data_IF_834762347553
#
_entry.id   IF_834762347553
#
_cell.length_a   1.000
_cell.length_b   1.000
_cell.length_c   1.000
_cell.angle_alpha   90.00
_cell.angle_beta   90.00
_cell.angle_gamma   90.00
#
_symmetry.space_group_name_H-M   'P 1'
#
loop_
_entity.id
_entity.type
_entity.pdbx_description
1 polymer ?
#
# COMPACT_ATOMS: atom_id res chain seq x y z
N UNK A 1 37.17 -15.85 7.43
CA UNK A 1 35.97 -16.82 7.29
C UNK A 1 34.94 -15.66 6.75
N UNK A 2 34.78 -15.86 5.61
CA UNK A 2 33.68 -15.21 5.17
C UNK A 2 32.37 -15.89 4.90
N UNK A 3 31.21 -15.86 4.62
CA UNK A 3 29.88 -16.56 4.45
C UNK A 3 29.98 -17.29 3.17
N UNK A 4 31.15 -17.86 2.64
CA UNK A 4 31.07 -18.83 1.49
C UNK A 4 30.67 -20.34 1.72
N UNK A 5 30.34 -20.44 3.14
CA UNK A 5 29.40 -22.07 3.99
C UNK A 5 27.91 -22.24 3.97
N UNK A 6 27.18 -20.72 3.68
CA UNK A 6 25.92 -20.75 3.21
C UNK A 6 25.53 -20.53 1.98
N UNK A 7 25.48 -22.05 2.00
CA UNK A 7 24.75 -22.41 0.35
C UNK A 7 23.28 -22.18 0.58
N UNK A 8 23.15 -21.35 -0.78
CA UNK A 8 21.81 -20.98 -1.34
C UNK A 8 20.85 -22.26 -0.99
N UNK A 9 20.99 -23.37 -1.27
CA UNK A 9 19.96 -24.89 -0.69
C UNK A 9 19.66 -24.78 0.90
N UNK A 10 20.87 -24.46 1.50
CA UNK A 10 20.03 -23.96 3.02
C UNK A 10 19.30 -23.02 3.28
N UNK A 11 19.64 -21.68 2.47
CA UNK A 11 18.49 -20.60 2.87
C UNK A 11 17.01 -20.99 2.27
N UNK A 12 17.24 -21.48 1.18
CA UNK A 12 15.97 -22.34 0.73
C UNK A 12 15.32 -23.26 1.91
N UNK A 13 15.95 -24.09 2.20
CA UNK A 13 15.37 -24.39 3.40
C UNK A 13 14.52 -23.94 4.78
N UNK A 14 15.47 -23.47 5.33
CA UNK A 14 15.15 -22.22 5.87
C UNK A 14 14.26 -21.31 6.30
N UNK A 15 13.95 -21.02 4.76
CA UNK A 15 12.70 -19.85 4.08
C UNK A 15 11.31 -21.05 4.06
N UNK A 16 11.71 -22.19 3.81
CA UNK A 16 10.51 -22.74 3.89
C UNK A 16 9.85 -23.15 5.43
N UNK A 17 10.73 -23.76 6.40
CA UNK A 17 10.58 -23.34 7.38
C UNK A 17 9.98 -22.51 8.24
N UNK A 18 10.44 -21.16 7.46
CA UNK A 18 10.12 -19.99 8.21
C UNK A 18 8.60 -19.87 7.60
N UNK A 19 8.33 -19.63 6.75
CA UNK A 19 6.98 -19.76 5.94
C UNK A 19 5.74 -20.59 6.44
N UNK A 20 6.54 -22.08 6.83
CA UNK A 20 5.74 -22.94 7.88
C UNK A 20 5.30 -22.17 8.81
N UNK A 21 6.27 -21.93 9.78
CA UNK A 21 5.88 -20.97 11.24
C UNK A 21 4.91 -19.84 11.02
N UNK A 22 5.42 -18.79 10.17
CA UNK A 22 4.71 -17.72 10.01
C UNK A 22 3.63 -18.16 9.35
N UNK A 23 2.96 -18.65 8.31
CA UNK A 23 2.11 -18.58 7.87
C UNK A 23 2.51 -17.81 6.17
N UNK A 24 1.69 -18.25 5.04
CA UNK A 24 2.27 -17.48 4.00
C UNK A 24 1.20 -16.08 3.84
N UNK A 25 0.13 -15.94 4.63
CA UNK A 25 -0.69 -14.84 5.14
C UNK A 25 -0.01 -13.35 5.58
N UNK A 26 0.61 -14.10 6.74
CA UNK A 26 1.55 -12.85 7.36
C UNK A 26 3.17 -12.51 6.72
N UNK A 27 3.48 -13.50 5.94
CA UNK A 27 4.73 -12.87 5.32
C UNK A 27 4.04 -12.57 4.05
N UNK A 28 2.97 -12.42 3.35
CA UNK A 28 2.36 -11.40 2.09
C UNK A 28 1.44 -10.20 2.78
N UNK A 29 1.56 -10.19 3.68
CA UNK A 29 1.10 -8.55 4.18
C UNK A 29 2.15 -7.97 4.77
N UNK A 30 3.17 -8.36 5.28
CA UNK A 30 4.35 -7.96 5.19
C UNK A 30 5.37 -7.55 4.62
N UNK A 31 5.66 -8.80 4.22
CA UNK A 31 6.41 -8.40 2.74
C UNK A 31 5.66 -7.24 1.79
N UNK A 32 4.31 -7.56 1.14
CA UNK A 32 3.73 -6.22 0.36
C UNK A 32 4.41 -4.93 1.05
N UNK A 33 4.20 -4.80 2.47
CA UNK A 33 4.46 -3.48 2.94
C UNK A 33 5.89 -3.18 2.93
N UNK A 34 7.16 -4.37 3.46
CA UNK A 34 8.38 -4.11 3.55
C UNK A 34 8.77 -4.03 2.07
N UNK A 35 8.45 -4.86 1.12
CA UNK A 35 8.77 -4.69 -0.53
C UNK A 35 8.21 -3.20 -1.21
N UNK A 36 7.38 -2.83 -0.99
CA UNK A 36 7.01 -1.78 -1.59
C UNK A 36 8.02 -0.08 -0.98
N UNK A 37 8.40 -0.11 0.46
CA UNK A 37 9.59 0.19 1.00
C UNK A 37 10.81 0.17 -0.10
N UNK A 38 10.94 -1.06 -0.08
CA UNK A 38 12.34 -1.47 -0.66
C UNK A 38 12.37 -0.91 -1.84
N UNK A 39 11.30 -1.60 -2.90
CA UNK A 39 11.01 -1.23 -4.62
C UNK A 39 11.01 0.80 -4.63
N UNK A 40 10.54 1.69 -3.35
CA UNK A 40 10.17 3.17 -3.68
C UNK A 40 12.31 3.49 -3.02
N UNK A 41 12.57 2.84 -2.76
CA UNK A 41 14.34 2.96 -2.52
C UNK A 41 15.13 2.76 -3.31
N UNK A 42 14.78 1.38 -3.89
CA UNK A 42 15.82 1.20 -4.90
C UNK A 42 15.66 2.01 -5.92
N UNK A 43 14.28 2.52 -6.64
CA UNK A 43 13.91 3.36 -7.42
C UNK A 43 14.51 5.03 -7.22
N UNK A 44 14.51 5.47 -5.96
CA UNK A 44 15.35 6.93 -5.52
C UNK A 44 16.89 6.29 -5.72
N UNK A 45 17.54 5.32 -5.55
CA UNK A 45 19.41 5.17 -5.26
C UNK A 45 19.44 4.99 -6.99
N UNK A 46 18.86 4.25 -8.04
CA UNK A 46 18.90 4.34 -9.25
C UNK A 46 18.15 4.91 -9.99
N UNK A 47 18.34 6.20 -9.84
CA UNK A 47 17.37 7.24 -10.68
C UNK A 47 18.49 8.06 -12.00
N UNK A 48 19.23 7.11 -12.18
CA UNK A 48 19.56 7.32 -13.76
C UNK A 48 19.54 6.21 -15.16
N UNK A 49 19.28 4.89 -14.72
CA UNK A 49 19.23 4.14 -15.94
C UNK A 49 17.53 3.51 -15.94
N UNK A 50 16.70 4.08 -16.53
CA UNK A 50 16.10 3.42 -17.44
C UNK A 50 14.06 3.63 -16.74
N UNK A 51 13.28 4.25 -17.66
CA UNK A 51 12.10 4.47 -17.26
C UNK A 51 11.51 3.02 -17.64
N UNK A 52 11.55 1.99 -16.31
CA UNK A 52 10.83 0.70 -16.44
C UNK A 52 9.63 0.44 -16.08
N UNK A 53 8.24 0.56 -16.59
CA UNK A 53 7.08 0.04 -16.34
C UNK A 53 6.07 0.53 -15.29
N UNK A 54 5.57 1.25 -16.09
CA UNK A 54 4.06 1.68 -15.47
C UNK A 54 3.19 0.22 -15.40
N UNK A 55 2.60 0.32 -14.18
CA UNK A 55 1.41 -0.27 -13.86
C UNK A 55 1.30 -1.68 -13.77
N UNK A 56 0.99 -2.21 -12.84
CA UNK A 56 0.36 -3.72 -12.25
C UNK A 56 0.26 -4.11 -10.78
N UNK A 57 -0.18 -3.93 -9.98
CA UNK A 57 -1.66 -4.11 -9.78
C UNK A 57 -1.70 -3.28 -8.94
N UNK A 58 -2.99 -2.85 -8.66
CA UNK A 58 -4.46 -2.78 -8.34
C UNK A 58 -4.98 -3.37 -8.57
N UNK A 59 -5.24 -4.43 -7.92
CA UNK A 59 -6.55 -5.32 -7.97
C UNK A 59 -6.37 -6.20 -6.64
N UNK A 60 -7.27 -5.77 -5.79
CA UNK A 60 -8.42 -6.88 -5.05
C UNK A 60 -8.30 -7.21 -3.57
N UNK A 61 -8.79 -5.97 -2.89
CA UNK A 61 -10.36 -6.89 -2.68
C UNK A 61 -11.37 -5.57 -1.71
N UNK A 62 -12.43 -5.40 -2.49
CA UNK A 62 -13.25 -4.73 -2.55
C UNK A 62 -14.24 -5.48 -1.67
N UNK A 63 -14.53 -5.52 -0.70
CA UNK A 63 -15.75 -5.96 -0.01
C UNK A 63 -17.24 -5.58 -0.44
N UNK A 64 -17.64 -6.22 -1.15
CA UNK A 64 -19.12 -5.65 -1.49
C UNK A 64 -19.79 -5.59 -0.37
N UNK A 65 -20.52 -4.15 -0.26
CA UNK A 65 -21.57 -3.89 0.36
C UNK A 65 -22.35 -2.87 0.41
N UNK A 66 -23.12 -3.08 -0.49
CA UNK A 66 -24.06 -2.29 -1.30
C UNK A 66 -25.20 -2.13 0.38
N UNK A 67 -24.99 -0.81 1.24
CA UNK A 67 -25.71 -0.71 2.13
C UNK A 67 -25.53 1.07 1.80
N UNK A 68 -27.01 1.26 1.16
CA UNK A 68 -27.14 3.07 1.51
C UNK A 68 -26.54 4.26 0.74
N UNK A 69 -26.60 4.42 -0.12
CA UNK A 69 -27.02 6.04 -0.79
C UNK A 69 -27.42 7.16 0.38
N UNK A 70 -26.31 7.38 1.24
CA UNK A 70 -26.65 8.33 2.00
C UNK A 70 -27.30 10.10 0.52
N UNK A 71 -28.43 9.93 1.27
CA UNK A 71 -29.07 11.07 0.94
C UNK A 71 -28.26 12.59 0.90
N UNK A 72 -27.48 12.90 0.27
CA UNK A 72 -27.20 14.05 0.57
C UNK A 72 -27.76 15.29 0.10
N UNK A 73 -27.72 16.32 1.20
CA UNK A 73 -28.68 17.51 1.04
C UNK A 73 -27.39 18.40 0.85
N UNK A 74 -27.73 19.06 -0.24
CA UNK A 74 -26.57 20.13 -0.41
C UNK A 74 -27.50 20.89 0.05
N UNK A 75 -26.77 21.67 0.84
CA UNK A 75 -27.16 23.11 1.40
C UNK A 75 -26.25 23.91 0.92
N UNK A 76 -27.11 25.09 0.17
CA UNK A 76 -26.12 26.28 0.04
C UNK A 76 -26.88 27.39 1.02
N UNK A 77 -25.43 27.79 1.34
CA UNK A 77 -25.31 29.24 2.13
C UNK A 77 -25.36 30.18 1.55
N UNK A 78 -26.39 30.80 1.37
CA UNK A 78 -26.94 32.35 1.41
C UNK A 78 -26.53 32.83 2.30
N UNK A 79 -25.62 33.65 2.03
CA UNK A 79 -25.31 35.21 3.11
C UNK A 79 -26.71 36.05 3.64
N UNK A 80 -26.97 35.68 4.80
CA UNK A 80 -27.91 36.86 5.27
C UNK A 80 -27.36 37.74 5.25
N UNK A 81 -27.73 38.99 4.19
CA UNK A 81 -27.82 40.34 4.36
C UNK A 81 -28.29 40.94 5.39
N UNK A 82 -26.71 41.79 6.49
CA UNK A 82 -27.16 42.26 7.71
C UNK A 82 -28.52 43.21 7.81
N UNK A 83 -29.14 42.86 8.63
CA UNK A 83 -30.12 43.84 9.25
C UNK A 83 -29.58 45.36 8.92
N UNK A 84 -30.22 46.59 8.28
CA UNK A 84 -29.88 47.94 8.10
C UNK A 84 -30.73 48.10 9.24
N UNK A 85 -29.02 48.83 9.92
CA UNK A 85 -29.09 49.67 11.73
C UNK A 85 -30.11 50.68 10.65
N UNK A 86 -31.32 51.29 11.15
CA UNK A 86 -31.58 52.25 10.75
C UNK A 86 -31.66 53.18 12.38
N UNK A 87 -31.26 53.98 12.26
CA UNK A 87 -30.97 55.24 13.64
C UNK A 87 -30.17 56.14 12.37
#
# INVERSE_FOLDING_TARGET
MGFGGISIWQLLIILLIVVMLFGTKRLKSLGSDLGDAIKGFRKSVGADEEKASEEQKHNQQVPNQQAQQGTVINGEARKVEDPVKKD
#
